data_IF_410882212825
#
_entry.id   IF_410882212825
#
_cell.length_a   1.000
_cell.length_b   1.000
_cell.length_c   1.000
_cell.angle_alpha   90.00
_cell.angle_beta   90.00
_cell.angle_gamma   90.00
#
_symmetry.space_group_name_H-M   'P 1'
#
loop_
_entity.id
_entity.type
_entity.pdbx_description
1 polymer ?
#
# COMPACT_ATOMS: atom_id res chain seq x y z
N UNK A 1 -8.34 -1.13 22.66
CA UNK A 1 -9.09 -0.36 21.74
C UNK A 1 -8.01 -0.23 20.72
N UNK A 2 -8.13 -1.63 19.61
CA UNK A 2 -7.04 -0.98 18.61
C UNK A 2 -7.48 0.19 18.05
N UNK A 3 -6.18 0.89 17.46
CA UNK A 3 -6.35 2.21 16.20
C UNK A 3 -5.73 1.80 15.31
N UNK A 4 -6.74 1.62 14.31
CA UNK A 4 -6.24 1.62 12.79
C UNK A 4 -5.29 2.76 12.28
N UNK A 5 -4.54 3.21 11.53
CA UNK A 5 -4.11 4.08 11.20
C UNK A 5 -4.09 4.29 9.48
N UNK A 6 -4.44 5.29 8.97
CA UNK A 6 -4.58 5.04 7.75
C UNK A 6 -3.40 6.64 7.17
N UNK A 7 -2.25 6.48 6.04
CA UNK A 7 -1.68 6.99 5.67
C UNK A 7 -1.33 6.66 4.28
N UNK A 8 -1.56 8.44 3.42
CA UNK A 8 -1.74 8.73 1.93
C UNK A 8 -0.78 9.37 1.68
N UNK A 9 -0.18 8.74 0.63
CA UNK A 9 0.73 8.89 0.33
C UNK A 9 0.71 9.45 -1.42
N UNK A 10 1.20 10.30 -2.37
CA UNK A 10 1.45 10.87 -3.75
C UNK A 10 2.13 10.27 -3.84
N UNK A 11 1.99 9.62 -5.61
CA UNK A 11 3.45 9.01 -5.99
C UNK A 11 2.27 9.38 -7.20
N UNK A 12 3.69 9.90 -8.25
CA UNK A 12 3.42 9.86 -9.86
C UNK A 12 3.42 8.54 -10.27
N UNK A 13 2.83 8.22 -11.75
CA UNK A 13 2.96 7.00 -12.24
C UNK A 13 4.15 6.49 -12.93
N UNK A 14 5.17 7.03 -13.23
CA UNK A 14 6.49 6.55 -13.35
C UNK A 14 7.27 5.91 -12.03
N UNK A 15 6.53 5.75 -10.49
CA UNK A 15 7.27 5.39 -9.36
C UNK A 15 6.11 4.03 -9.16
N UNK A 16 5.35 3.61 -9.68
CA UNK A 16 4.36 2.41 -8.80
C UNK A 16 4.98 1.18 -8.89
N UNK A 17 6.03 1.41 -9.92
CA UNK A 17 6.67 0.04 -9.81
C UNK A 17 7.91 -0.29 -8.69
N UNK A 18 8.49 0.96 -8.43
CA UNK A 18 9.41 0.90 -7.62
C UNK A 18 9.13 1.02 -6.49
N UNK A 19 7.81 1.54 -5.58
CA UNK A 19 7.24 1.37 -4.62
C UNK A 19 6.73 -0.37 -4.20
N UNK A 20 6.39 -0.63 -5.39
CA UNK A 20 5.70 -2.19 -5.07
C UNK A 20 7.13 -2.55 -4.66
N UNK A 21 8.13 -2.32 -5.80
CA UNK A 21 9.33 -3.63 -5.27
C UNK A 21 9.76 -3.40 -4.26
N UNK A 22 9.76 -2.17 -3.63
CA UNK A 22 10.40 -1.80 -2.32
C UNK A 22 9.58 -2.13 -1.32
N UNK A 23 8.11 -2.13 -1.45
CA UNK A 23 7.41 -3.25 0.08
C UNK A 23 7.88 -4.38 -0.34
N UNK A 24 7.90 -5.19 -1.23
CA UNK A 24 7.56 -6.39 -1.59
C UNK A 24 9.40 -7.12 -0.92
N UNK A 25 10.48 -6.04 -1.20
CA UNK A 25 11.62 -6.39 -0.54
C UNK A 25 11.29 -6.23 0.98
N UNK A 26 10.55 -5.50 1.46
CA UNK A 26 10.03 -5.51 2.93
C UNK A 26 9.38 -6.38 3.89
N UNK A 27 8.66 -7.72 2.86
CA UNK A 27 7.94 -8.78 3.09
C UNK A 27 6.16 -8.41 2.97
N UNK A 28 6.05 -7.50 2.16
CA UNK A 28 4.56 -7.46 2.00
C UNK A 28 4.36 -8.14 0.59
N UNK A 29 3.51 -8.39 0.52
CA UNK A 29 2.54 -9.85 -0.26
C UNK A 29 1.97 -9.06 -1.38
N UNK A 30 1.95 -9.58 -2.50
CA UNK A 30 0.77 -8.86 -3.55
C UNK A 30 -0.87 -9.65 -3.62
N UNK A 31 -1.29 -8.90 -2.92
CA UNK A 31 -2.74 -9.80 -3.39
C UNK A 31 -3.95 -9.24 -4.57
N UNK A 32 -4.62 -9.94 -4.78
CA UNK A 32 -5.50 -9.14 -5.99
C UNK A 32 -6.49 -8.80 -5.78
N UNK A 33 -6.85 -7.71 -6.41
CA UNK A 33 -8.25 -6.43 -5.87
C UNK A 33 -8.89 -6.11 -7.84
N UNK A 34 -9.96 -6.68 -7.85
CA UNK A 34 -11.05 -6.40 -8.40
C UNK A 34 -11.07 -4.88 -8.80
N UNK A 35 -11.12 -4.24 -8.18
CA UNK A 35 -11.82 -2.73 -8.36
C UNK A 35 -10.51 -1.91 -9.58
N UNK A 36 -11.06 -1.83 -10.42
CA UNK A 36 -10.33 -1.32 -11.91
C UNK A 36 -10.12 0.23 -11.91
N UNK A 37 -9.78 0.91 -10.49
CA UNK A 37 -8.99 2.05 -9.98
C UNK A 37 -7.73 1.50 -9.33
N UNK A 38 -7.50 0.42 -9.22
CA UNK A 38 -6.70 0.02 -8.04
C UNK A 38 -5.22 -0.75 -8.87
N UNK A 39 -4.19 0.43 -8.73
CA UNK A 39 -2.98 -0.87 -9.47
C UNK A 39 -2.30 -1.67 -9.17
N UNK A 40 -2.46 -1.91 -7.71
CA UNK A 40 -1.92 -3.50 -6.96
C UNK A 40 -2.46 -3.07 -5.74
N UNK A 41 -2.53 -3.99 -5.18
CA UNK A 41 -2.81 -4.08 -3.73
C UNK A 41 -1.82 -5.08 -2.69
N UNK A 42 -1.63 -4.76 -2.15
CA UNK A 42 -0.04 -5.23 -0.98
C UNK A 42 -0.52 -5.72 0.22
N UNK A 43 -0.46 -6.48 1.15
CA UNK A 43 -0.25 -7.22 2.56
C UNK A 43 1.10 -7.27 2.99
N UNK A 44 0.99 -6.61 4.44
CA UNK A 44 2.32 -6.44 5.05
C UNK A 44 2.61 -7.94 5.60
N UNK A 45 3.42 -8.16 6.31
CA UNK A 45 3.42 -9.63 7.23
C UNK A 45 2.88 -9.54 8.39
N UNK A 46 2.33 -8.10 9.01
CA UNK A 46 1.36 -8.21 10.22
C UNK A 46 0.07 -7.80 9.76
N UNK A 47 -0.23 -8.12 8.38
CA UNK A 47 -1.79 -7.72 8.04
C UNK A 47 -2.41 -6.25 7.91
N UNK A 48 -1.23 -5.26 7.61
CA UNK A 48 -1.97 -3.98 7.04
C UNK A 48 -2.13 -4.43 5.71
N UNK A 49 -2.55 -3.38 5.06
CA UNK A 49 -3.00 -3.17 3.60
C UNK A 49 -2.23 -1.55 3.07
N UNK A 50 -1.58 -2.00 2.01
CA UNK A 50 -1.57 -0.66 0.89
C UNK A 50 -2.02 -0.74 -0.30
N UNK A 51 -2.80 0.01 -0.70
CA UNK A 51 -3.78 -0.22 -2.13
C UNK A 51 -2.78 0.94 -3.04
N UNK A 52 -2.14 0.75 -4.16
CA UNK A 52 -1.99 2.04 -5.35
C UNK A 52 -2.97 2.19 -5.94
N UNK A 53 -3.40 3.42 -6.20
CA UNK A 53 -4.47 4.00 -7.30
C UNK A 53 -3.73 4.46 -8.45
N UNK A 54 -4.64 4.51 -9.69
CA UNK A 54 -4.55 5.13 -10.61
C UNK A 54 -4.39 6.26 -10.54
N UNK A 55 -5.04 7.30 -9.40
CA UNK A 55 -4.71 8.37 -9.43
C UNK A 55 -3.46 8.84 -8.51
N UNK A 56 -2.52 8.22 -8.33
CA UNK A 56 -1.68 7.97 -7.70
C UNK A 56 -1.34 8.22 -6.15
N UNK A 57 -2.60 7.98 -5.67
CA UNK A 57 -2.79 7.89 -4.39
C UNK A 57 -2.02 6.20 -3.81
N UNK A 58 -1.10 6.33 -2.54
CA UNK A 58 -0.76 5.11 -2.37
C UNK A 58 -1.50 5.18 -0.51
N UNK A 59 -2.47 4.30 -0.21
CA UNK A 59 -3.14 4.07 1.15
C UNK A 59 -2.59 2.92 1.75
N UNK A 60 -2.34 3.66 3.02
CA UNK A 60 -1.63 2.13 4.26
C UNK A 60 -2.85 2.47 4.75
N UNK A 61 -3.47 1.24 5.30
CA UNK A 61 -4.53 1.15 6.19
C UNK A 61 -4.26 0.15 7.24
N UNK A 62 -4.09 0.10 8.59
CA UNK A 62 -3.75 -0.63 9.45
C UNK A 62 -3.13 -0.38 10.55
N UNK A 63 -2.80 -1.40 11.84
CA UNK A 63 -2.32 -1.12 13.17
C UNK A 63 -0.89 -0.23 13.12
N UNK A 64 -0.46 -0.79 12.30
CA UNK A 64 1.51 -0.61 12.05
C UNK A 64 1.28 1.07 12.45
N UNK A 65 2.77 1.46 12.61
CA UNK A 65 2.62 2.56 12.53
C UNK A 65 3.72 3.12 10.99
N UNK A 66 3.24 3.68 9.99
CA UNK A 66 3.55 4.18 8.77
C UNK A 66 4.43 5.21 8.65
N UNK A 67 4.29 6.15 9.74
CA UNK A 67 5.09 7.38 9.39
C UNK A 67 6.61 7.05 10.17
N UNK A 68 6.90 6.25 10.52
CA UNK A 68 8.36 6.23 11.76
C UNK A 68 9.27 5.55 11.05
#
# INVERSE_FOLDING_TARGET
MGNQNTVTVQFSKTEYQRVKDTLIAYGWKEEGDENQYVVYRLRSPKGSIAIMYFTGKLVFQGREDFTS
#
